data_IF_295655391445
#
_entry.id   IF_295655391445
#
_cell.length_a   1.000
_cell.length_b   1.000
_cell.length_c   1.000
_cell.angle_alpha   90.00
_cell.angle_beta   90.00
_cell.angle_gamma   90.00
#
_symmetry.space_group_name_H-M   'P 1'
#
loop_
_entity.id
_entity.type
_entity.pdbx_description
1 polymer ?
#
# COMPACT_ATOMS: atom_id res chain seq x y z
N UNK A 1 6.62 12.16 18.63
CA UNK A 1 7.80 12.65 18.76
C UNK A 1 7.97 12.84 17.09
N UNK A 2 8.77 14.39 16.82
CA UNK A 2 9.32 14.15 15.14
C UNK A 2 10.53 14.08 15.73
N UNK A 3 11.69 13.60 15.05
CA UNK A 3 13.10 13.23 14.90
C UNK A 3 13.51 13.81 13.79
N UNK A 4 14.39 14.74 13.45
CA UNK A 4 14.72 14.79 12.28
C UNK A 4 15.67 13.89 12.29
N UNK A 5 15.72 13.64 11.04
CA UNK A 5 17.08 12.57 10.44
C UNK A 5 18.49 13.06 10.83
N UNK A 6 19.62 12.02 10.96
CA UNK A 6 21.11 13.17 10.90
C UNK A 6 21.44 13.02 9.54
N UNK A 7 20.90 12.27 8.40
CA UNK A 7 21.02 12.00 7.22
C UNK A 7 20.59 13.28 6.07
N UNK A 8 21.32 13.90 5.47
CA UNK A 8 20.91 15.14 4.08
C UNK A 8 19.95 14.26 3.37
N UNK A 9 18.25 14.90 3.16
CA UNK A 9 17.72 14.66 2.76
C UNK A 9 17.82 14.23 1.33
N UNK A 10 17.60 12.91 0.59
CA UNK A 10 17.83 12.54 -0.94
C UNK A 10 17.38 13.37 -1.97
N UNK A 11 15.82 14.11 -1.46
CA UNK A 11 15.16 14.82 -1.85
C UNK A 11 14.99 15.93 -1.57
N UNK A 12 14.85 17.54 -2.18
CA UNK A 12 14.36 18.35 -1.88
C UNK A 12 13.37 18.83 -0.68
N UNK A 13 13.29 19.12 0.34
CA UNK A 13 12.03 19.32 0.89
C UNK A 13 10.49 20.08 -0.29
N UNK A 14 10.73 20.88 -0.79
CA UNK A 14 9.68 21.76 -1.69
C UNK A 14 9.29 20.12 -2.78
N UNK A 15 10.49 19.44 -3.92
CA UNK A 15 9.75 18.47 -4.38
C UNK A 15 9.51 17.64 -3.44
N UNK A 16 9.15 16.91 -2.69
CA UNK A 16 8.91 16.32 -1.95
C UNK A 16 7.49 16.67 -1.79
N UNK A 17 7.06 17.65 -0.86
CA UNK A 17 6.04 18.05 -1.16
C UNK A 17 4.88 18.02 -2.19
N UNK A 18 5.49 18.92 -3.40
CA UNK A 18 4.95 18.79 -4.58
C UNK A 18 4.19 17.39 -5.00
N UNK A 19 4.99 16.69 -4.58
CA UNK A 19 4.83 15.06 -5.43
C UNK A 19 3.79 14.68 -4.04
N UNK A 20 3.72 14.64 -2.69
CA UNK A 20 2.84 14.61 -1.86
C UNK A 20 1.51 15.26 -2.25
N UNK A 21 1.54 16.45 -2.32
CA UNK A 21 0.24 17.26 -2.87
C UNK A 21 -0.81 16.70 -4.08
N UNK A 22 0.49 15.95 -5.02
CA UNK A 22 -0.01 15.04 -6.12
C UNK A 22 -0.56 13.90 -6.11
N UNK A 23 -0.07 13.17 -5.30
CA UNK A 23 -0.47 11.88 -4.51
C UNK A 23 -1.59 11.64 -4.15
N UNK A 24 -1.94 13.05 -3.00
CA UNK A 24 -3.36 13.10 -2.37
C UNK A 24 -4.58 13.48 -3.09
N UNK A 25 -4.23 14.57 -4.54
CA UNK A 25 -5.16 14.70 -5.44
C UNK A 25 -5.84 13.66 -6.57
N UNK A 26 -4.21 13.05 -6.76
CA UNK A 26 -4.50 12.08 -8.02
C UNK A 26 -4.33 10.55 -7.70
N UNK A 27 -4.21 10.54 -6.59
CA UNK A 27 -4.14 8.64 -5.44
C UNK A 27 -5.21 8.18 -5.72
N UNK A 28 -5.96 8.25 -6.90
CA UNK A 28 -7.45 7.31 -6.67
C UNK A 28 -7.08 6.01 -7.68
N UNK A 29 -7.32 5.06 -6.93
CA UNK A 29 -7.51 3.73 -7.56
C UNK A 29 -8.06 4.07 -9.19
N UNK A 30 -7.05 3.41 -9.83
CA UNK A 30 -7.76 3.29 -11.38
C UNK A 30 -8.54 1.87 -11.38
N UNK A 31 -10.12 1.85 -11.74
CA UNK A 31 -11.02 0.88 -11.12
C UNK A 31 -10.60 0.56 -12.78
N UNK A 32 -10.58 -0.76 -12.30
CA UNK A 32 -10.35 -1.66 -13.88
C UNK A 32 -11.94 -1.87 -14.80
N UNK A 33 -12.04 -1.22 -15.54
CA UNK A 33 -13.20 -1.16 -16.32
C UNK A 33 -14.01 -2.30 -17.14
N UNK A 34 -12.68 -3.27 -16.87
CA UNK A 34 -13.18 -4.44 -17.75
C UNK A 34 -14.07 -5.16 -16.52
N UNK A 35 -15.40 -5.61 -17.08
CA UNK A 35 -16.29 -6.71 -16.35
C UNK A 35 -15.81 -7.54 -16.15
N UNK A 36 -16.38 -8.10 -15.07
CA UNK A 36 -15.83 -9.23 -14.08
C UNK A 36 -16.49 -10.57 -15.10
N UNK A 37 -17.38 -10.48 -16.31
CA UNK A 37 -17.96 -10.84 -17.15
C UNK A 37 -17.00 -11.41 -18.49
N UNK A 38 -16.38 -10.39 -19.02
CA UNK A 38 -14.60 -10.23 -19.90
C UNK A 38 -14.23 -11.80 -19.50
N UNK A 39 -14.59 -12.86 -20.56
CA UNK A 39 -13.89 -13.69 -20.80
C UNK A 39 -12.23 -13.50 -21.38
N UNK A 40 -11.23 -14.35 -20.54
CA UNK A 40 -9.93 -14.03 -21.26
C UNK A 40 -9.95 -14.73 -22.47
N UNK A 41 -9.22 -14.10 -23.60
CA UNK A 41 -9.11 -14.64 -25.08
C UNK A 41 -8.66 -16.32 -25.20
N UNK A 42 -8.23 -16.78 -24.29
CA UNK A 42 -7.54 -17.99 -24.29
C UNK A 42 -8.38 -19.48 -23.17
N UNK A 43 -9.80 -18.40 -22.74
CA UNK A 43 -10.81 -18.97 -22.43
C UNK A 43 -11.17 -20.26 -23.22
N UNK A 44 -11.39 -21.44 -22.81
CA UNK A 44 -11.73 -22.23 -24.10
C UNK A 44 -11.03 -23.18 -25.29
N UNK A 45 -9.76 -22.09 -24.72
CA UNK A 45 -8.91 -22.89 -25.82
C UNK A 45 -7.94 -23.70 -25.11
N UNK A 46 -7.74 -23.04 -23.80
CA UNK A 46 -6.40 -23.58 -22.85
C UNK A 46 -6.60 -24.43 -22.07
N UNK A 47 -6.65 -25.95 -21.65
CA UNK A 47 -6.91 -26.72 -21.12
C UNK A 47 -5.71 -27.78 -20.62
N UNK A 48 -6.04 -27.87 -18.95
CA UNK A 48 -5.12 -28.51 -17.99
C UNK A 48 -5.08 -30.08 -18.77
N UNK A 49 -3.30 -30.54 -19.05
CA UNK A 49 -3.01 -31.66 -20.06
C UNK A 49 -3.40 -32.84 -18.50
N UNK A 50 -3.32 -32.52 -17.34
CA UNK A 50 -4.03 -33.41 -16.17
C UNK A 50 -5.31 -33.84 -16.22
N UNK A 51 -6.24 -32.87 -15.60
CA UNK A 51 -7.36 -32.99 -15.67
C UNK A 51 -8.66 -32.55 -16.93
N UNK A 52 -7.84 -32.21 -17.90
CA UNK A 52 -8.78 -31.19 -18.98
C UNK A 52 -9.87 -30.76 -18.76
N UNK A 53 -9.46 -29.78 -17.35
CA UNK A 53 -10.63 -28.65 -16.91
C UNK A 53 -9.91 -27.32 -17.94
N UNK A 54 -10.69 -26.55 -18.00
CA UNK A 54 -10.58 -25.24 -18.47
C UNK A 54 -9.53 -24.86 -17.52
N UNK A 55 -8.65 -23.89 -18.10
CA UNK A 55 -7.94 -23.26 -17.09
C UNK A 55 -7.95 -21.65 -17.42
N UNK A 56 -8.61 -21.27 -15.80
CA UNK A 56 -8.72 -20.07 -15.61
C UNK A 56 -7.69 -19.08 -15.07
N UNK A 57 -8.50 -18.10 -16.16
CA UNK A 57 -7.16 -16.77 -15.97
C UNK A 57 -7.34 -16.23 -15.35
N UNK A 58 -6.36 -15.72 -14.24
CA UNK A 58 -6.16 -14.79 -12.92
C UNK A 58 -6.82 -13.30 -12.98
N UNK A 59 -8.16 -13.31 -13.17
CA UNK A 59 -7.96 -12.10 -13.09
C UNK A 59 -8.23 -11.97 -11.27
N UNK A 60 -7.32 -10.48 -11.22
CA UNK A 60 -7.40 -10.13 -9.69
C UNK A 60 -7.96 -9.48 -9.77
N UNK A 61 -9.22 -9.88 -8.75
CA UNK A 61 -10.33 -9.50 -8.63
C UNK A 61 -10.19 -8.39 -7.07
N UNK A 62 -10.03 -7.32 -7.55
CA UNK A 62 -10.37 -6.05 -6.77
C UNK A 62 -11.91 -6.38 -7.39
N UNK A 63 -12.69 -6.09 -6.07
CA UNK A 63 -13.96 -6.77 -5.68
C UNK A 63 -14.81 -4.96 -6.16
N UNK A 64 -15.47 -5.69 -7.08
CA UNK A 64 -16.21 -4.30 -8.54
C UNK A 64 -17.88 -3.92 -7.46
N UNK A 65 -18.43 -4.85 -6.30
CA UNK A 65 -19.75 -4.01 -5.72
C UNK A 65 -19.31 -3.16 -5.14
N UNK A 66 -20.33 -1.87 -5.39
CA UNK A 66 -20.84 -1.03 -4.82
C UNK A 66 -21.19 -0.88 -3.34
N UNK A 67 -20.33 -1.02 -2.96
CA UNK A 67 -19.92 -0.81 -1.01
C UNK A 67 -18.61 0.18 -1.60
N UNK A 68 -18.77 1.19 -0.91
CA UNK A 68 -17.10 2.35 -0.82
C UNK A 68 -16.40 1.30 0.04
N UNK A 69 -15.01 0.41 -0.97
CA UNK A 69 -14.26 -0.44 -0.27
C UNK A 69 -13.53 0.81 0.36
N UNK A 70 -13.39 0.83 1.21
CA UNK A 70 -12.31 2.55 1.47
C UNK A 70 -10.97 1.91 0.44
N UNK A 71 -10.28 2.77 -0.10
CA UNK A 71 -8.78 2.78 -0.53
C UNK A 71 -7.75 2.05 0.20
N UNK A 72 -7.14 1.17 -0.11
CA UNK A 72 -6.46 -0.12 0.72
C UNK A 72 -5.01 0.96 1.64
N UNK A 73 -5.44 2.55 1.00
CA UNK A 73 -4.57 3.10 1.86
C UNK A 73 -5.68 4.43 2.72
N UNK A 74 -7.34 4.16 2.56
CA UNK A 74 -7.77 5.05 3.83
C UNK A 74 -7.58 4.14 5.52
N UNK A 75 -7.32 5.17 6.08
CA UNK A 75 -6.83 4.61 7.39
C UNK A 75 -8.35 3.90 7.90
N UNK A 76 -8.33 2.47 7.95
CA UNK A 76 -9.79 2.21 8.66
C UNK A 76 -9.96 2.61 9.47
N UNK A 77 -10.81 3.57 10.14
CA UNK A 77 -11.59 3.95 11.07
C UNK A 77 -10.94 5.04 11.93
N UNK A 78 -11.35 6.41 12.45
CA UNK A 78 -10.19 7.00 13.41
C UNK A 78 -9.69 6.41 14.53
N UNK A 79 -10.50 4.81 15.32
CA UNK A 79 -10.25 4.34 15.93
C UNK A 79 -9.33 3.10 15.45
N UNK A 80 -9.02 3.17 13.99
CA UNK A 80 -7.98 1.85 14.06
C UNK A 80 -6.36 2.45 13.66
N UNK A 81 -6.57 3.87 13.96
CA UNK A 81 -4.70 4.33 14.72
C UNK A 81 -4.41 2.82 15.13
N UNK A 82 -3.40 2.30 14.55
CA UNK A 82 -2.07 1.54 15.67
C UNK A 82 -2.17 1.84 16.87
N UNK A 83 -2.45 1.11 18.52
CA UNK A 83 -2.78 0.84 19.27
C UNK A 83 -1.45 1.77 19.93
N UNK A 84 -1.46 2.78 20.59
CA UNK A 84 -0.90 3.54 20.95
C UNK A 84 0.49 2.70 21.64
N UNK A 85 1.85 2.82 20.72
CA UNK A 85 2.58 1.78 21.04
C UNK A 85 3.17 1.71 22.41
N UNK A 86 2.67 0.48 22.97
CA UNK A 86 3.58 0.50 24.18
C UNK A 86 5.45 1.31 25.22
N UNK A 87 5.25 1.57 25.57
CA UNK A 87 6.78 2.38 26.17
C UNK A 87 7.87 1.36 26.18
N UNK A 88 7.64 0.26 26.14
CA UNK A 88 9.02 -0.74 26.13
C UNK A 88 8.78 -0.75 24.23
N UNK A 89 8.11 -0.66 23.59
CA UNK A 89 8.39 -0.91 22.33
C UNK A 89 9.00 0.68 21.38
N UNK A 90 8.41 1.69 22.29
CA UNK A 90 8.86 2.84 21.69
C UNK A 90 10.19 3.06 21.92
N UNK A 91 10.91 2.74 23.41
CA UNK A 91 11.90 2.68 23.30
C UNK A 91 13.20 2.01 22.64
N UNK A 92 12.69 0.20 22.30
CA UNK A 92 13.36 -0.28 21.34
C UNK A 92 13.62 0.46 20.25
N UNK A 93 12.49 0.95 19.66
CA UNK A 93 12.48 1.50 18.20
C UNK A 93 13.66 2.59 18.71
N UNK A 94 13.58 3.35 19.19
CA UNK A 94 14.39 4.44 19.22
C UNK A 94 15.83 4.08 19.61
N UNK A 95 15.91 3.11 20.55
CA UNK A 95 17.34 2.52 20.55
C UNK A 95 18.06 1.69 19.54
N UNK A 96 16.94 1.28 18.86
CA UNK A 96 17.85 0.52 17.66
C UNK A 96 18.15 1.57 16.27
N UNK A 97 16.97 2.61 16.11
CA UNK A 97 17.47 4.00 15.48
C UNK A 97 18.47 5.18 15.91
N UNK A 98 18.83 5.16 17.36
CA UNK A 98 20.00 5.54 17.65
C UNK A 98 21.60 4.79 17.47
N UNK A 99 20.87 3.69 17.22
CA UNK A 99 22.32 1.99 16.99
C UNK A 99 22.82 2.51 15.61
N UNK A 100 21.38 2.89 14.52
CA UNK A 100 22.04 3.10 13.80
C UNK A 100 22.52 3.75 12.53
N UNK A 101 22.79 5.20 13.56
CA UNK A 101 22.57 6.50 13.52
C UNK A 101 21.83 7.32 12.85
N UNK A 102 20.63 6.91 12.89
CA UNK A 102 19.51 7.33 12.10
C UNK A 102 18.92 8.65 12.78
N UNK A 103 19.21 8.83 14.00
CA UNK A 103 18.53 9.89 14.78
C UNK A 103 19.53 10.19 15.83
N UNK A 104 19.65 11.98 15.70
CA UNK A 104 20.47 12.50 16.97
C UNK A 104 20.74 11.23 18.30
N UNK A 105 22.17 11.51 18.62
CA UNK A 105 22.11 10.76 20.06
C UNK A 105 22.18 11.85 21.02
N UNK A 106 20.97 12.63 21.82
CA UNK A 106 21.19 13.35 22.54
C UNK A 106 21.20 12.68 24.13
#
# INVERSE_FOLDING_TARGET
MLNDGIHEAIISEKMWNQAYRKCQKTGVLQVKTHSTLHEHNLSGIIKCPVCRRGMQGNSTTVATDLELVPSPNLSKNEESRQPQCLEDKKSAIVEALKHFKMIQQK
#
